data_IF_766639894745
#
_entry.id   IF_766639894745
#
_cell.length_a   1.000
_cell.length_b   1.000
_cell.length_c   1.000
_cell.angle_alpha   90.00
_cell.angle_beta   90.00
_cell.angle_gamma   90.00
#
_symmetry.space_group_name_H-M   'P 1'
#
loop_
_entity.id
_entity.type
_entity.pdbx_description
1 polymer ?
#
# COMPACT_ATOMS: atom_id res chain seq x y z
N UNK A 1 4.47 -9.10 11.92
CA UNK A 1 4.05 -7.79 12.63
C UNK A 1 2.77 -7.12 12.09
N UNK A 2 1.64 -7.05 12.97
CA UNK A 2 0.51 -5.99 12.56
C UNK A 2 0.78 -5.14 13.07
N UNK A 3 0.99 -4.14 11.88
CA UNK A 3 1.50 -2.87 12.68
C UNK A 3 -0.02 -2.07 12.87
N UNK A 4 0.34 -1.26 14.19
CA UNK A 4 -0.96 -0.29 14.55
C UNK A 4 -1.22 0.76 13.79
N UNK A 5 -2.70 1.03 12.92
CA UNK A 5 -2.50 2.05 12.06
C UNK A 5 -2.38 3.41 12.73
N UNK A 6 -2.64 3.37 13.83
CA UNK A 6 -3.32 4.65 14.56
C UNK A 6 -2.60 5.68 14.51
N UNK A 7 -1.72 5.92 14.00
CA UNK A 7 -1.03 7.47 13.95
C UNK A 7 -0.44 7.55 11.96
N UNK A 8 -0.99 7.29 11.29
CA UNK A 8 -0.94 7.82 10.34
C UNK A 8 -1.86 8.94 9.57
N UNK A 9 -0.83 10.16 9.50
CA UNK A 9 -1.09 11.50 8.81
C UNK A 9 -1.63 11.30 7.64
N UNK A 10 -2.69 12.26 7.37
CA UNK A 10 -3.24 12.52 5.77
C UNK A 10 -2.41 11.90 4.85
N UNK A 11 -1.30 12.81 4.96
CA UNK A 11 -0.37 12.83 3.87
C UNK A 11 0.04 11.06 3.96
N UNK A 12 0.68 10.90 4.64
CA UNK A 12 0.56 9.01 4.60
C UNK A 12 -0.17 8.12 4.45
N UNK A 13 -1.08 8.32 4.39
CA UNK A 13 -2.52 7.64 3.99
C UNK A 13 -2.32 8.08 2.02
N UNK A 14 -2.13 9.33 2.10
CA UNK A 14 -2.34 9.65 0.32
C UNK A 14 -1.18 8.88 -0.17
N UNK A 15 0.02 8.80 0.13
CA UNK A 15 0.81 8.32 -0.51
C UNK A 15 1.15 6.79 -0.37
N UNK A 16 0.19 5.83 0.26
CA UNK A 16 0.19 4.96 0.31
C UNK A 16 -0.80 4.42 -0.03
N UNK A 17 -1.93 5.43 -0.41
CA UNK A 17 -2.94 5.07 -1.21
C UNK A 17 -2.50 5.06 -2.99
N UNK A 18 -1.44 6.03 -3.30
CA UNK A 18 -0.61 6.31 -4.57
C UNK A 18 -0.36 4.96 -4.78
N UNK A 19 0.65 4.18 -3.74
CA UNK A 19 1.53 3.27 -4.19
C UNK A 19 0.64 1.75 -4.27
N UNK A 20 -0.66 1.57 -3.75
CA UNK A 20 -1.42 0.76 -4.54
C UNK A 20 -1.68 0.80 -5.36
N UNK A 21 -2.05 2.09 -5.85
CA UNK A 21 -3.33 2.52 -6.94
C UNK A 21 -2.26 2.25 -8.27
N UNK A 22 -1.35 2.40 -8.48
CA UNK A 22 0.07 1.94 -9.12
C UNK A 22 0.43 0.79 -9.17
N UNK A 23 0.56 0.20 -8.17
CA UNK A 23 0.95 -1.00 -7.95
C UNK A 23 -0.57 -1.89 -8.57
N UNK A 24 -1.88 -1.83 -8.52
CA UNK A 24 -3.20 -2.56 -9.26
C UNK A 24 -2.95 -1.75 -10.93
N UNK A 25 -3.00 -0.90 -11.11
CA UNK A 25 -2.28 0.21 -12.59
C UNK A 25 -1.23 -0.94 -13.24
N UNK A 26 0.09 -1.44 -12.32
CA UNK A 26 1.00 -2.49 -13.40
C UNK A 26 0.62 -3.78 -13.50
N UNK A 27 -0.33 -4.41 -12.42
CA UNK A 27 -0.97 -5.84 -12.35
C UNK A 27 -2.30 -5.88 -12.80
N UNK A 28 -3.04 -4.72 -13.55
CA UNK A 28 -4.19 -4.92 -14.73
C UNK A 28 -2.95 -4.50 -15.90
N UNK A 29 -2.44 -3.86 -16.12
CA UNK A 29 -1.76 -3.73 -17.40
C UNK A 29 -1.34 -5.30 -17.89
N UNK A 30 -0.83 -5.99 -16.71
CA UNK A 30 -0.57 -7.81 -17.37
C UNK A 30 -1.56 -8.37 -17.34
N UNK A 31 -2.92 -8.18 -17.12
CA UNK A 31 -4.24 -8.96 -17.21
C UNK A 31 -3.94 -9.36 -15.46
N UNK A 32 -3.38 -9.24 -15.00
CA UNK A 32 -3.02 -10.48 -13.66
C UNK A 32 -4.00 -9.13 -12.94
N UNK A 33 -5.29 -10.14 -11.89
CA UNK A 33 -6.36 -9.84 -11.18
C UNK A 33 -5.86 -10.20 -10.20
N UNK A 34 -5.66 -9.18 -8.89
CA UNK A 34 -5.58 -9.66 -7.44
C UNK A 34 -5.97 -10.65 -6.53
N UNK A 35 -7.62 -10.30 -7.09
CA UNK A 35 -8.08 -11.49 -6.33
C UNK A 35 -8.76 -11.08 -4.58
N UNK A 36 -7.95 -10.24 -4.49
CA UNK A 36 -7.84 -10.28 -2.60
C UNK A 36 -7.02 -8.47 -1.87
N UNK A 37 -8.01 -7.42 -3.07
CA UNK A 37 -6.97 -6.63 -2.82
C UNK A 37 -8.27 -5.87 -1.54
N UNK A 38 -7.24 -6.12 -0.51
CA UNK A 38 -7.58 -5.77 0.94
C UNK A 38 -6.75 -5.01 1.78
N UNK A 39 -6.50 -4.00 2.87
CA UNK A 39 -5.53 -3.68 3.37
C UNK A 39 -4.48 -4.77 4.50
N UNK A 40 -5.63 -5.94 4.94
CA UNK A 40 -4.52 -6.69 5.41
C UNK A 40 -3.39 -7.58 3.90
N UNK A 41 -4.03 -7.22 3.07
CA UNK A 41 -2.72 -7.77 2.04
C UNK A 41 -1.65 -6.62 1.39
N UNK A 42 -1.78 -5.60 1.59
CA UNK A 42 -0.93 -4.40 1.78
C UNK A 42 0.25 -4.26 2.62
N UNK A 43 1.16 -4.73 2.06
CA UNK A 43 2.92 -4.98 2.87
C UNK A 43 3.56 -3.21 2.58
N UNK A 44 2.97 -2.84 3.90
CA UNK A 44 3.42 -1.08 4.49
C UNK A 44 4.80 -1.34 5.30
N UNK A 45 5.66 -0.68 4.91
CA UNK A 45 6.83 -0.06 4.81
C UNK A 45 7.18 1.04 5.46
N UNK A 46 6.77 1.54 7.16
CA UNK A 46 6.90 2.64 7.91
C UNK A 46 8.24 3.03 8.78
N UNK A 47 9.32 2.29 8.10
CA UNK A 47 10.76 2.28 9.09
C UNK A 47 11.60 3.87 8.56
N UNK A 48 10.82 5.01 7.23
CA UNK A 48 11.14 5.73 7.19
C UNK A 48 9.71 6.62 7.35
N UNK A 49 9.71 7.44 8.15
CA UNK A 49 8.64 8.19 8.26
C UNK A 49 8.29 9.30 7.74
N UNK A 50 9.16 9.89 6.27
CA UNK A 50 9.11 10.43 5.27
C UNK A 50 9.26 10.00 4.04
N UNK A 51 9.59 8.50 3.94
CA UNK A 51 8.70 8.06 3.01
C UNK A 51 8.21 6.39 3.17
N UNK A 52 7.15 6.24 3.19
CA UNK A 52 6.26 4.92 3.49
C UNK A 52 6.34 4.68 2.28
N UNK A 53 6.74 3.31 2.07
CA UNK A 53 6.09 2.05 1.08
C UNK A 53 5.10 1.49 0.95
N UNK A 54 4.54 1.05 -0.02
CA UNK A 54 3.49 0.55 0.11
C UNK A 54 3.69 -0.49 -1.18
N UNK A 55 3.56 -1.97 -0.88
CA UNK A 55 3.38 -2.85 -1.99
C UNK A 55 1.90 -3.99 -1.87
N UNK A 56 1.70 -4.29 -2.96
CA UNK A 56 0.71 -4.98 -3.16
C UNK A 56 1.71 -6.46 -3.12
N UNK A 57 0.77 -7.23 -2.22
CA UNK A 57 1.51 -8.37 -1.84
C UNK A 57 0.75 -9.58 -2.51
#
# INVERSE_FOLDING_TARGET
>A
MRFNFRNLDKRKRLLIAMDVAFGMEYLHSKNIVHFDLKSDNLLVNLRDPHRPICKVS
#
